data_IF_535481573573
#
_entry.id   IF_535481573573
#
_cell.length_a   1.000
_cell.length_b   1.000
_cell.length_c   1.000
_cell.angle_alpha   90.00
_cell.angle_beta   90.00
_cell.angle_gamma   90.00
#
_symmetry.space_group_name_H-M   'P 1'
#
loop_
_entity.id
_entity.type
_entity.pdbx_description
1 polymer ?
#
# COMPACT_ATOMS: atom_id res chain seq x y z
N UNK A 1 -4.38 -20.69 2.85
CA UNK A 1 -5.60 -20.13 2.69
C UNK A 1 -5.32 -18.56 2.39
N UNK A 2 -5.65 -18.10 0.94
CA UNK A 2 -5.06 -16.81 0.36
C UNK A 2 -6.36 -15.66 1.09
N UNK A 3 -6.19 -14.74 1.91
CA UNK A 3 -6.81 -13.86 2.63
C UNK A 3 -8.24 -13.22 1.36
N UNK A 4 -8.06 -13.70 0.15
CA UNK A 4 -9.36 -13.28 -0.68
C UNK A 4 -10.98 -14.20 -0.23
N UNK A 5 -10.32 -15.33 0.13
CA UNK A 5 -11.12 -16.41 0.90
C UNK A 5 -12.15 -16.06 1.77
N UNK A 6 -11.48 -14.88 2.96
CA UNK A 6 -11.90 -15.11 4.35
C UNK A 6 -13.01 -13.60 4.18
N UNK A 7 -13.41 -13.11 2.84
CA UNK A 7 -14.14 -11.75 3.19
C UNK A 7 -14.79 -12.23 1.45
N UNK A 8 -15.01 -12.97 1.03
CA UNK A 8 -15.99 -13.22 -0.74
C UNK A 8 -17.02 -13.98 -0.33
N UNK A 9 -17.25 -14.32 1.07
CA UNK A 9 -19.09 -14.79 1.22
C UNK A 9 -19.58 -13.35 1.90
N UNK A 10 -19.12 -12.12 2.81
CA UNK A 10 -19.53 -11.32 3.27
C UNK A 10 -20.20 -10.52 2.51
N UNK A 11 -21.67 -9.60 2.43
CA UNK A 11 -22.48 -9.15 1.86
C UNK A 11 -21.89 -7.76 2.13
N UNK A 12 -22.38 -7.23 0.82
CA UNK A 12 -21.85 -6.02 0.68
C UNK A 12 -22.22 -4.89 1.71
N UNK A 13 -23.21 -4.84 2.62
CA UNK A 13 -23.27 -4.17 4.39
C UNK A 13 -22.68 -4.69 4.96
N UNK A 14 -22.42 -5.85 5.11
CA UNK A 14 -21.21 -5.72 6.19
C UNK A 14 -19.95 -5.36 5.67
N UNK A 15 -18.97 -5.64 4.58
CA UNK A 15 -17.92 -5.17 4.33
C UNK A 15 -17.81 -3.56 4.25
N UNK A 16 -18.90 -3.05 3.92
CA UNK A 16 -19.04 -1.52 4.23
C UNK A 16 -19.02 -1.21 5.51
N UNK A 17 -19.89 -1.88 6.66
CA UNK A 17 -19.64 -1.70 8.12
C UNK A 17 -18.25 -2.00 8.46
N UNK A 18 -17.17 -2.51 7.68
CA UNK A 18 -16.08 -3.40 8.47
C UNK A 18 -15.06 -2.09 7.96
N UNK A 19 -15.65 -1.59 6.54
CA UNK A 19 -14.53 -0.49 5.90
C UNK A 19 -15.06 0.58 6.94
N UNK A 20 -15.44 0.99 7.51
CA UNK A 20 -16.03 1.95 8.22
C UNK A 20 -15.66 2.27 9.60
N UNK A 21 -15.21 1.23 9.78
CA UNK A 21 -14.55 0.59 11.11
C UNK A 21 -13.05 0.63 11.33
N UNK A 22 -12.36 0.21 10.14
CA UNK A 22 -11.33 0.28 9.20
C UNK A 22 -10.93 1.46 9.33
N UNK A 23 -11.57 2.85 8.11
CA UNK A 23 -11.13 4.41 8.88
C UNK A 23 -10.99 4.89 9.81
N UNK A 24 -12.22 4.88 10.97
CA UNK A 24 -12.19 4.95 12.05
C UNK A 24 -10.58 4.85 12.69
N UNK A 25 -10.27 3.31 12.99
CA UNK A 25 -9.29 2.81 13.32
C UNK A 25 -7.83 3.51 12.70
N UNK A 26 -7.54 3.43 11.41
CA UNK A 26 -6.60 4.28 10.34
C UNK A 26 -6.49 5.80 10.56
N UNK A 27 -7.53 6.10 10.83
CA UNK A 27 -7.82 7.36 11.16
C UNK A 27 -6.39 8.38 12.11
N UNK A 28 -6.31 7.37 13.80
CA UNK A 28 -5.51 7.03 14.78
C UNK A 28 -4.42 6.92 14.68
N UNK A 29 -4.14 5.63 13.81
CA UNK A 29 -2.91 5.36 13.42
C UNK A 29 -1.71 6.21 13.29
N UNK A 30 -0.93 6.50 14.18
CA UNK A 30 0.54 7.40 13.56
C UNK A 30 1.72 6.87 12.65
N UNK A 31 0.56 7.04 11.30
CA UNK A 31 2.01 6.64 10.17
C UNK A 31 1.40 7.27 8.77
N UNK A 32 2.49 7.44 8.04
CA UNK A 32 2.57 8.17 7.33
C UNK A 32 2.75 7.04 5.85
N UNK A 33 2.56 7.92 4.34
CA UNK A 33 3.10 6.56 3.44
C UNK A 33 3.39 7.59 2.36
N UNK A 34 3.84 6.75 0.97
CA UNK A 34 4.47 7.28 -0.05
C UNK A 34 3.68 6.41 -1.00
N UNK A 35 3.20 6.92 -2.24
CA UNK A 35 2.78 5.79 -3.67
C UNK A 35 3.55 5.66 -4.62
N UNK A 36 3.80 4.37 -4.97
CA UNK A 36 4.46 4.24 -6.22
C UNK A 36 3.51 3.59 -7.10
N UNK A 37 2.82 4.19 -8.15
CA UNK A 37 2.23 3.75 -8.73
C UNK A 37 2.42 3.59 -10.26
N UNK A 38 2.55 2.64 -10.82
CA UNK A 38 2.91 2.20 -12.41
C UNK A 38 1.80 1.62 -12.95
N UNK A 39 1.65 2.48 -14.27
CA UNK A 39 0.60 1.76 -15.77
C UNK A 39 1.89 0.64 -16.14
N UNK A 40 1.20 -0.55 -16.35
CA UNK A 40 2.35 -1.91 -16.50
C UNK A 40 2.52 -1.74 -17.81
N UNK A 41 1.51 -1.13 -18.86
CA UNK A 41 1.44 -1.14 -19.90
C UNK A 41 2.21 0.09 -20.64
N UNK A 42 2.78 0.65 -20.01
CA UNK A 42 3.82 1.78 -20.23
C UNK A 42 5.55 0.97 -19.83
N UNK A 43 5.44 -0.21 -20.04
CA UNK A 43 6.66 -1.04 -19.57
C UNK A 43 6.81 -2.10 -20.56
N UNK A 44 8.23 -2.01 -21.65
CA UNK A 44 8.32 -3.00 -22.27
C UNK A 44 7.97 -4.63 -21.77
N UNK A 45 8.32 -4.25 -20.65
CA UNK A 45 8.19 -6.10 -19.63
C UNK A 45 8.68 -5.59 -18.06
N UNK A 46 8.21 -6.95 -18.04
CA UNK A 46 8.23 -6.86 -15.99
C UNK A 46 9.56 -6.08 -15.61
N UNK A 47 10.14 -7.42 -16.02
CA UNK A 47 11.65 -6.84 -15.66
C UNK A 47 12.08 -4.94 -15.80
N UNK A 48 11.70 -4.60 -16.88
CA UNK A 48 11.61 -3.14 -16.74
C UNK A 48 10.67 -2.19 -15.75
N UNK A 49 9.52 -2.94 -15.52
CA UNK A 49 8.85 -2.40 -14.83
C UNK A 49 9.21 -2.77 -12.62
N UNK A 50 9.96 -3.88 -12.62
CA UNK A 50 10.62 -4.16 -11.64
C UNK A 50 11.79 -3.07 -11.65
N UNK A 51 12.58 -2.86 -12.01
CA UNK A 51 14.08 -2.25 -12.58
C UNK A 51 13.34 -0.46 -12.10
N UNK A 52 12.37 -0.16 -12.49
CA UNK A 52 11.90 1.31 -12.55
C UNK A 52 11.28 1.20 -10.94
N UNK A 53 10.44 0.49 -10.26
CA UNK A 53 9.98 -0.13 -9.38
C UNK A 53 11.13 0.41 -8.24
N UNK A 54 12.43 -0.74 -8.34
CA UNK A 54 13.37 -0.56 -7.31
C UNK A 54 14.21 0.50 -7.17
N UNK A 55 14.60 1.33 -8.84
CA UNK A 55 14.98 2.99 -8.33
C UNK A 55 14.23 3.41 -7.99
N UNK A 56 13.52 3.46 -7.44
CA UNK A 56 12.12 4.84 -7.46
C UNK A 56 11.95 4.60 -6.04
N UNK A 57 12.02 3.53 -5.30
CA UNK A 57 11.90 2.98 -3.88
C UNK A 57 13.82 3.14 -3.21
N UNK A 58 14.52 3.00 -3.84
CA UNK A 58 15.90 3.14 -3.53
C UNK A 58 15.85 5.37 -3.44
N UNK A 59 15.75 5.25 -4.44
CA UNK A 59 15.43 7.02 -4.69
C UNK A 59 14.50 7.82 -2.82
N UNK A 60 13.65 7.17 -2.71
CA UNK A 60 12.99 7.35 -1.80
C UNK A 60 13.64 6.85 -0.34
N UNK A 61 14.17 5.96 -0.29
CA UNK A 61 14.88 6.02 1.22
C UNK A 61 16.24 6.47 0.84
N UNK A 62 17.05 7.05 -0.09
CA UNK A 62 18.04 7.88 0.32
C UNK A 62 17.19 9.12 0.50
N UNK A 63 16.38 9.56 0.14
CA UNK A 63 15.79 10.98 0.58
C UNK A 63 15.06 11.39 1.78
N UNK A 64 14.96 10.29 2.44
CA UNK A 64 14.50 9.68 3.39
C UNK A 64 15.57 9.44 4.49
N UNK A 65 16.61 9.50 4.51
CA UNK A 65 17.75 8.43 4.90
C UNK A 65 18.36 9.27 6.57
N UNK A 66 18.05 10.28 6.46
CA UNK A 66 18.40 11.12 7.97
C UNK A 66 16.88 10.51 8.66
N UNK A 67 16.21 10.50 8.59
CA UNK A 67 14.97 9.92 9.16
C UNK A 67 15.21 8.56 9.62
N UNK A 68 15.33 7.69 8.13
CA UNK A 68 15.42 6.56 8.55
C UNK A 68 16.42 6.24 9.88
N UNK A 69 18.18 6.83 9.43
CA UNK A 69 19.22 6.56 10.68
C UNK A 69 19.11 7.16 11.78
N UNK A 70 17.65 8.15 12.36
CA UNK A 70 17.79 8.37 13.88
C UNK A 70 17.29 7.30 14.27
N UNK A 71 16.54 6.05 14.15
CA UNK A 71 15.93 4.96 14.45
C UNK A 71 16.80 3.86 14.76
N UNK A 72 17.04 3.10 16.19
CA UNK A 72 17.91 1.89 16.14
C UNK A 72 17.81 0.90 15.49
N UNK A 73 16.38 0.73 15.19
CA UNK A 73 16.12 -0.46 14.28
C UNK A 73 14.76 -0.31 13.27
N UNK A 74 14.79 -0.97 11.93
CA UNK A 74 14.47 -0.31 11.08
C UNK A 74 13.62 -1.52 10.81
N UNK A 75 12.08 -2.05 10.82
CA UNK A 75 11.93 -3.19 10.39
C UNK A 75 10.82 -3.19 9.31
N UNK A 76 10.86 -3.99 7.87
CA UNK A 76 10.21 -3.80 6.72
C UNK A 76 9.57 -5.26 7.06
N UNK A 77 8.47 -5.29 6.43
CA UNK A 77 6.87 -5.94 6.41
C UNK A 77 6.82 -5.98 4.82
N UNK A 78 6.67 -7.08 4.39
CA UNK A 78 5.87 -6.83 2.80
C UNK A 78 5.31 -8.35 2.35
N UNK A 79 4.71 -8.34 1.54
CA UNK A 79 3.21 -9.33 0.77
C UNK A 79 4.47 -9.91 0.07
N UNK A 80 4.34 -11.53 -0.18
CA UNK A 80 5.12 -12.56 -0.58
C UNK A 80 4.78 -11.96 -2.19
N UNK A 81 3.61 -11.84 -2.48
CA UNK A 81 3.13 -11.77 -4.06
C UNK A 81 4.16 -11.08 -4.78
N UNK A 82 5.08 -10.55 -5.18
CA UNK A 82 6.58 -10.65 -6.29
C UNK A 82 8.25 -10.66 -5.16
N UNK A 83 9.05 -11.75 -5.31
CA UNK A 83 9.81 -12.07 -4.86
C UNK A 83 11.13 -11.33 -5.41
N UNK A 84 10.98 -10.95 -6.69
CA UNK A 84 11.74 -10.26 -7.29
C UNK A 84 11.80 -8.48 -6.76
N UNK A 85 10.49 -7.68 -5.90
CA UNK A 85 10.38 -6.67 -5.27
C UNK A 85 10.65 -6.87 -4.44
N UNK A 86 10.66 -7.75 -3.77
CA UNK A 86 10.92 -8.02 -2.09
C UNK A 86 12.60 -7.93 -2.17
N UNK A 87 13.15 -9.15 -2.84
CA UNK A 87 14.30 -8.90 -2.72
C UNK A 87 15.53 -7.52 -3.12
N UNK A 88 14.71 -7.00 -3.62
CA UNK A 88 15.34 -5.34 -4.19
C UNK A 88 15.51 -4.37 -3.79
N UNK A 89 13.52 -4.53 -2.64
CA UNK A 89 13.61 -3.80 -1.08
C UNK A 89 14.72 -4.09 -0.17
N UNK A 90 14.66 -5.10 0.44
CA UNK A 90 15.61 -5.71 1.36
C UNK A 90 16.90 -5.00 1.10
N UNK A 91 17.54 -5.27 -0.18
CA UNK A 91 18.92 -4.87 -0.24
C UNK A 91 19.01 -3.54 -0.69
N UNK A 92 18.11 -2.88 -0.97
CA UNK A 92 18.12 -1.26 -0.75
C UNK A 92 18.93 -0.89 0.77
N UNK A 93 17.40 -1.39 1.56
CA UNK A 93 17.44 -0.83 2.89
C UNK A 93 18.47 -1.63 3.64
N UNK A 94 19.20 -2.79 3.37
CA UNK A 94 20.48 -2.91 3.86
C UNK A 94 21.42 -1.96 3.53
N UNK A 95 21.39 -1.73 2.00
CA UNK A 95 22.78 -0.76 1.54
C UNK A 95 22.67 0.67 2.28
N UNK A 96 21.37 1.60 2.23
CA UNK A 96 21.31 2.52 2.86
C UNK A 96 21.12 2.71 4.33
N UNK A 97 21.04 1.94 5.03
CA UNK A 97 20.89 2.16 6.56
C UNK A 97 22.13 1.67 6.86
N UNK A 98 23.10 0.67 5.82
CA UNK A 98 24.33 0.59 6.71
C UNK A 98 24.24 -0.38 8.12
N UNK A 99 23.00 -0.62 8.60
CA UNK A 99 22.74 -0.98 10.07
C UNK A 99 21.67 -2.55 9.81
N UNK A 100 20.91 -2.96 10.80
CA UNK A 100 20.68 -4.07 10.66
C UNK A 100 19.03 -3.83 10.28
N UNK A 101 18.78 -4.22 9.43
CA UNK A 101 17.68 -4.15 9.18
C UNK A 101 17.07 -5.71 8.97
N UNK A 102 15.68 -5.77 10.03
CA UNK A 102 15.15 -6.86 10.19
C UNK A 102 14.15 -7.40 9.58
N UNK A 103 14.50 -7.73 8.47
CA UNK A 103 12.95 -8.00 7.28
C UNK A 103 12.86 -9.09 7.64
N UNK A 104 11.17 -9.31 7.50
CA UNK A 104 10.00 -10.16 7.98
C UNK A 104 9.72 -10.58 6.82
N UNK A 105 9.88 -11.55 5.85
CA UNK A 105 9.26 -12.58 5.07
C UNK A 105 7.90 -12.95 5.50
N UNK A 106 6.99 -12.92 4.62
CA UNK A 106 5.76 -13.41 4.67
C UNK A 106 4.68 -13.09 5.87
N UNK A 107 4.67 -12.02 6.32
CA UNK A 107 3.89 -11.12 6.91
C UNK A 107 2.20 -11.58 6.89
N UNK A 108 1.39 -12.53 7.18
CA UNK A 108 0.16 -13.03 7.06
C UNK A 108 -0.58 -11.65 7.10
N UNK A 109 -1.74 -10.63 6.61
CA UNK A 109 -1.94 -9.13 6.45
C UNK A 109 -2.88 -9.61 7.84
N UNK A 110 -3.34 -10.71 7.86
CA UNK A 110 -4.01 -10.80 9.60
C UNK A 110 -3.68 -10.55 10.54
N UNK A 111 -2.27 -10.96 10.88
CA UNK A 111 -1.85 -10.61 12.03
C UNK A 111 -0.37 -9.31 11.99
N UNK A 112 -0.41 -8.73 10.75
CA UNK A 112 0.28 -7.26 10.90
C UNK A 112 -0.93 -6.17 10.85
N UNK A 113 -0.59 -5.31 11.67
CA UNK A 113 -2.13 -4.11 11.19
C UNK A 113 -1.06 -3.17 10.42
N UNK A 114 0.01 -2.78 10.15
CA UNK A 114 0.70 -2.37 9.38
C UNK A 114 0.57 -2.79 7.70
N UNK A 115 0.38 -4.17 7.53
CA UNK A 115 0.12 -4.43 6.32
C UNK A 115 -1.49 -4.43 6.00
N UNK A 116 -2.59 -4.47 6.86
CA UNK A 116 -3.54 -4.27 6.48
C UNK A 116 -3.97 -2.69 6.08
N UNK A 117 -3.19 -1.74 7.28
CA UNK A 117 -2.73 -0.76 6.26
C UNK A 117 -2.52 -0.07 5.43
N UNK A 118 -1.34 -0.73 4.73
CA UNK A 118 -1.23 -0.80 3.39
C UNK A 118 -2.16 -1.25 2.18
N UNK A 119 -2.45 -2.43 2.70
CA UNK A 119 -3.31 -2.89 1.93
C UNK A 119 -4.78 -1.73 1.24
N UNK A 120 -5.30 -1.40 2.59
CA UNK A 120 -5.92 -0.02 2.90
C UNK A 120 -5.78 0.83 1.74
N UNK A 121 -4.74 1.66 1.81
CA UNK A 121 -3.81 2.91 1.48
C UNK A 121 -3.94 1.97 -0.37
N UNK A 122 -3.38 1.32 -0.36
CA UNK A 122 -3.44 1.05 -2.00
C UNK A 122 -4.71 0.56 -2.52
N UNK A 123 -5.55 0.18 -1.77
CA UNK A 123 -7.22 -0.14 -2.32
C UNK A 123 -7.63 0.93 -2.37
N UNK A 124 -7.45 1.96 -1.88
CA UNK A 124 -8.36 3.93 -1.52
C UNK A 124 -7.46 4.10 -3.34
N UNK A 125 -6.13 4.11 -2.97
CA UNK A 125 -5.25 4.91 -4.26
C UNK A 125 -5.64 4.11 -5.36
N UNK A 126 -5.33 3.00 -5.65
CA UNK A 126 -6.20 2.47 -7.00
C UNK A 126 -7.39 2.90 -7.54
N UNK A 127 -8.21 2.79 -6.57
CA UNK A 127 -9.79 2.99 -6.52
C UNK A 127 -9.70 4.30 -6.97
N UNK A 128 -8.69 5.34 -6.59
CA UNK A 128 -8.76 6.83 -7.12
C UNK A 128 -8.04 6.88 -8.53
N UNK A 129 -7.37 6.03 -8.84
CA UNK A 129 -6.81 5.82 -9.80
C UNK A 129 -7.82 5.49 -11.40
N UNK A 130 -8.54 4.48 -10.70
CA UNK A 130 -9.89 3.76 -11.32
C UNK A 130 -11.11 5.06 -11.96
N UNK A 131 -11.37 5.62 -11.05
CA UNK A 131 -12.10 6.73 -10.77
C UNK A 131 -11.82 7.83 -11.83
N UNK A 132 -10.14 8.23 -12.10
CA UNK A 132 -9.68 9.28 -12.86
C UNK A 132 -9.47 8.96 -14.03
N UNK A 133 -9.65 7.76 -14.07
CA UNK A 133 -9.23 6.71 -15.36
C UNK A 133 -10.46 6.57 -15.91
N UNK A 134 -11.74 6.87 -15.28
CA UNK A 134 -12.93 6.57 -15.80
C UNK A 134 -12.79 4.57 -16.14
N UNK A 135 -12.22 4.38 -15.32
CA UNK A 135 -12.31 2.94 -15.39
C UNK A 135 -12.86 1.67 -13.56
N UNK A 136 -13.66 2.77 -13.41
CA UNK A 136 -14.40 2.60 -12.35
C UNK A 136 -15.43 1.27 -12.47
N UNK A 137 -15.68 0.23 -11.99
CA UNK A 137 -16.49 -0.62 -12.14
C UNK A 137 -18.02 -0.26 -11.20
N UNK A 138 -18.96 -0.63 -11.93
CA UNK A 138 -20.19 -1.11 -10.90
C UNK A 138 -20.19 -1.33 -9.37
N UNK A 139 -19.36 -2.35 -9.67
CA UNK A 139 -18.70 -3.00 -7.77
C UNK A 139 -18.15 -1.63 -7.39
N UNK A 140 -17.07 -0.57 -7.81
CA UNK A 140 -16.67 0.17 -6.97
C UNK A 140 -17.75 1.16 -6.82
N UNK A 141 -18.60 1.59 -7.49
CA UNK A 141 -19.42 3.07 -7.44
C UNK A 141 -20.61 1.66 -6.49
N UNK A 142 -20.95 0.82 -6.52
CA UNK A 142 -21.47 0.62 -5.16
C UNK A 142 -20.68 0.14 -3.87
N UNK A 143 -19.82 0.33 -3.81
CA UNK A 143 -19.24 0.18 -3.08
C UNK A 143 -18.65 1.53 -2.38
N UNK A 144 -17.89 2.66 -3.34
CA UNK A 144 -17.29 3.25 -2.35
C UNK A 144 -18.42 4.93 -2.92
N UNK A 145 -19.59 4.61 -3.21
CA UNK A 145 -20.04 5.77 -4.40
C UNK A 145 -19.71 6.55 -5.17
N UNK A 146 -19.85 7.42 -5.44
CA UNK A 146 -19.91 8.43 -6.35
C UNK A 146 -18.30 8.90 -6.21
N UNK A 147 -17.50 9.36 -7.56
CA UNK A 147 -16.47 10.03 -7.27
C UNK A 147 -16.25 11.14 -6.45
N UNK A 148 -17.19 12.16 -6.69
CA UNK A 148 -17.24 13.26 -5.45
C UNK A 148 -16.99 12.90 -4.12
N UNK A 149 -18.16 12.09 -4.15
CA UNK A 149 -18.10 11.62 -2.22
C UNK A 149 -16.98 11.22 -1.91
N UNK A 150 -16.50 9.87 -2.70
CA UNK A 150 -15.70 9.14 -2.29
C UNK A 150 -14.37 9.93 -2.17
N UNK A 151 -13.68 11.40 -3.47
CA UNK A 151 -12.69 11.92 -3.21
C UNK A 151 -12.99 13.37 -1.83
N UNK A 152 -14.28 13.59 -1.80
CA UNK A 152 -14.36 14.62 -0.47
C UNK A 152 -14.12 13.44 0.63
N UNK A 153 -14.77 12.12 0.58
CA UNK A 153 -14.62 12.02 1.99
C UNK A 153 -13.64 10.82 2.50
N UNK A 154 -13.51 9.84 1.97
CA UNK A 154 -12.50 8.86 2.15
C UNK A 154 -10.94 8.96 1.52
N UNK A 155 -10.73 9.58 0.50
CA UNK A 155 -9.87 9.76 -0.10
C UNK A 155 -8.91 10.99 0.14
N UNK A 156 -9.89 11.76 0.54
CA UNK A 156 -9.45 12.94 1.58
C UNK A 156 -9.05 13.14 2.81
N UNK A 157 -9.59 12.15 3.60
CA UNK A 157 -9.20 11.63 5.00
C UNK A 157 -8.14 10.52 4.80
N UNK A 158 -7.88 9.64 3.66
CA UNK A 158 -6.89 8.93 3.73
C UNK A 158 -5.26 9.63 3.36
N UNK A 159 -5.28 10.41 2.24
CA UNK A 159 -4.18 11.65 2.36
C UNK A 159 -3.48 12.46 2.82
N UNK A 160 -4.51 12.70 3.96
CA UNK A 160 -4.00 13.04 5.33
C UNK A 160 -2.91 13.02 5.87
N UNK A 161 -2.04 11.45 5.26
CA UNK A 161 -1.41 11.08 5.57
C UNK A 161 -0.03 10.58 4.90
N UNK A 162 -0.22 10.89 3.29
CA UNK A 162 0.87 10.94 2.46
C UNK A 162 1.92 12.27 2.58
N UNK A 163 2.92 11.72 2.54
CA UNK A 163 3.95 12.50 2.70
C UNK A 163 4.73 12.40 1.06
#
# INVERSE_FOLDING_TARGET
MNGKDQYSGLDLRTRKMMLGSFRVFFRHMPVKYHIFAYATKQFASLDKLAGAMRRDIVNFLFDNLAELQSYDMVKVYYDNGQHSIAESLHRAVEYALSKDAVVYRSAQPSEYRLSQAADYICTMELTAIKYAEHTATATDEKFFGKWSDFKKGILKETRKKLV
#
